data_IF_206460335534
#
_entry.id   IF_206460335534
#
_cell.length_a   1.000
_cell.length_b   1.000
_cell.length_c   1.000
_cell.angle_alpha   90.00
_cell.angle_beta   90.00
_cell.angle_gamma   90.00
#
_symmetry.space_group_name_H-M   'P 1'
#
loop_
_entity.id
_entity.type
_entity.pdbx_description
1 polymer ?
#
# COMPACT_ATOMS: atom_id res chain seq x y z
N UNK A 1 8.67 -2.59 7.46
CA UNK A 1 7.47 -2.15 6.43
C UNK A 1 7.37 -4.01 6.34
N UNK A 2 6.54 -4.77 5.39
CA UNK A 2 6.53 -5.94 5.41
C UNK A 2 6.23 -5.71 3.77
N UNK A 3 7.51 -6.16 2.68
CA UNK A 3 7.03 -6.42 1.27
C UNK A 3 6.25 -7.13 0.74
N UNK A 4 5.63 -7.04 -0.12
CA UNK A 4 4.95 -8.00 -1.35
C UNK A 4 5.42 -7.86 -2.35
N UNK A 5 5.32 -9.04 -2.94
CA UNK A 5 5.37 -8.89 -4.37
C UNK A 5 4.10 -9.57 -5.38
N UNK A 6 3.29 -8.69 -5.82
CA UNK A 6 2.54 -9.08 -7.46
C UNK A 6 2.37 -10.20 -7.46
N UNK A 7 1.52 -11.57 -7.62
CA UNK A 7 1.36 -12.40 -8.39
C UNK A 7 0.44 -12.07 -9.73
N UNK A 8 1.93 -12.07 -10.67
CA UNK A 8 1.57 -11.72 -11.92
C UNK A 8 1.22 -9.87 -12.45
N UNK A 9 0.51 -9.67 -13.33
CA UNK A 9 0.27 -8.58 -14.14
C UNK A 9 -0.76 -7.75 -13.40
N UNK A 10 -1.57 -8.39 -12.54
CA UNK A 10 -3.02 -7.55 -11.93
C UNK A 10 -2.69 -6.34 -11.52
N UNK A 11 -1.88 -5.55 -10.85
CA UNK A 11 -1.23 -4.40 -10.61
C UNK A 11 -1.41 -3.62 -11.34
N UNK A 12 -0.33 -4.05 -12.47
CA UNK A 12 -0.18 -3.50 -13.67
C UNK A 12 -1.29 -2.92 -14.17
N UNK A 13 -2.38 -4.05 -14.98
CA UNK A 13 -3.65 -3.57 -15.17
C UNK A 13 -4.54 -2.62 -14.19
N UNK A 14 -4.49 -2.74 -13.09
CA UNK A 14 -5.17 -1.68 -12.47
C UNK A 14 -4.36 -0.45 -12.32
N UNK A 15 -3.35 0.47 -12.27
CA UNK A 15 -2.53 1.63 -12.51
C UNK A 15 -3.39 1.44 -14.54
N UNK A 16 -2.90 0.98 -15.24
CA UNK A 16 -3.82 1.06 -16.62
C UNK A 16 -5.00 1.67 -16.49
N UNK A 17 -5.94 0.96 -15.67
CA UNK A 17 -7.31 1.28 -15.63
C UNK A 17 -7.30 2.57 -14.68
N UNK A 18 -6.84 2.75 -13.69
CA UNK A 18 -6.41 3.98 -13.33
C UNK A 18 -6.05 5.28 -13.93
N UNK A 19 -5.18 5.38 -14.81
CA UNK A 19 -5.07 6.15 -15.72
C UNK A 19 -6.12 6.80 -16.66
N UNK A 20 -6.68 5.25 -17.23
CA UNK A 20 -7.54 5.74 -18.33
C UNK A 20 -9.39 6.16 -17.51
N UNK A 21 -9.16 6.10 -16.51
CA UNK A 21 -10.80 6.79 -15.67
C UNK A 21 -9.88 7.81 -15.11
N UNK A 22 -9.17 8.30 -14.66
CA UNK A 22 -8.85 9.41 -14.38
C UNK A 22 -8.44 10.27 -15.39
N UNK A 23 -7.95 10.03 -16.76
CA UNK A 23 -7.35 10.96 -17.61
C UNK A 23 -6.65 11.81 -16.97
N UNK A 24 -6.86 13.37 -17.41
CA UNK A 24 -5.46 14.63 -17.02
C UNK A 24 -5.42 14.38 -15.56
N UNK A 25 -6.63 13.98 -14.96
CA UNK A 25 -6.30 14.02 -13.41
C UNK A 25 -5.55 13.06 -13.02
N UNK A 26 -5.51 12.25 -13.88
CA UNK A 26 -4.17 11.23 -13.16
C UNK A 26 -3.19 11.53 -13.45
N UNK A 27 -2.67 12.46 -13.90
CA UNK A 27 -1.38 13.03 -14.17
C UNK A 27 -0.48 12.25 -13.15
N UNK A 28 -0.47 12.07 -11.93
CA UNK A 28 0.37 11.13 -11.48
C UNK A 28 0.53 9.57 -10.99
N UNK A 29 -0.35 9.32 -11.64
CA UNK A 29 -0.56 7.84 -11.80
C UNK A 29 0.36 7.15 -13.03
N UNK A 30 0.01 8.48 -13.92
CA UNK A 30 0.70 8.31 -15.45
C UNK A 30 2.22 8.05 -15.56
N UNK A 31 2.41 9.55 -14.34
CA UNK A 31 3.96 9.40 -14.95
C UNK A 31 5.00 8.45 -13.99
N UNK A 32 4.08 7.71 -12.85
CA UNK A 32 4.88 7.01 -11.37
C UNK A 32 4.81 5.43 -11.45
N UNK A 33 5.89 4.96 -11.77
CA UNK A 33 5.67 3.40 -11.59
C UNK A 33 6.05 3.24 -10.31
N UNK A 34 5.23 2.48 -9.78
CA UNK A 34 5.09 2.00 -8.46
C UNK A 34 5.45 0.50 -8.12
N UNK A 35 7.19 0.42 -8.32
CA UNK A 35 8.22 -0.48 -8.33
C UNK A 35 8.02 -1.21 -6.65
N UNK A 36 7.30 -0.97 -5.84
CA UNK A 36 7.44 -1.58 -4.45
C UNK A 36 5.84 -1.69 -4.22
N UNK A 37 5.49 -2.89 -3.16
CA UNK A 37 4.78 -3.31 -2.75
C UNK A 37 4.44 -3.66 -1.27
N UNK A 38 3.76 -2.88 -0.58
CA UNK A 38 3.97 -2.95 1.31
C UNK A 38 2.82 -2.77 2.14
N UNK A 39 3.41 -3.06 3.08
CA UNK A 39 2.39 -2.59 4.16
C UNK A 39 3.21 -2.02 5.28
N UNK A 40 2.86 -1.11 5.97
CA UNK A 40 3.18 -0.65 7.20
C UNK A 40 2.85 -1.01 8.64
N UNK A 41 4.09 -2.03 9.13
CA UNK A 41 4.03 -2.47 10.12
C UNK A 41 3.80 -1.84 11.07
N UNK A 42 4.87 -0.68 11.23
CA UNK A 42 5.20 -0.02 12.54
C UNK A 42 5.57 1.53 12.37
N UNK A 43 4.78 2.45 13.16
CA UNK A 43 5.57 4.00 13.13
C UNK A 43 5.81 4.36 13.92
N UNK A 44 6.89 5.41 14.21
CA UNK A 44 7.86 5.88 15.06
C UNK A 44 7.04 7.58 15.24
N UNK A 45 6.99 7.85 16.33
CA UNK A 45 6.18 9.59 16.47
C UNK A 45 7.52 9.91 17.23
N UNK A 46 8.88 9.38 17.50
CA UNK A 46 9.52 10.16 18.47
C UNK A 46 11.34 9.40 17.65
N UNK A 47 12.10 10.30 18.20
CA UNK A 47 13.57 9.10 17.72
C UNK A 47 13.86 8.52 18.33
N UNK A 48 14.19 6.87 17.88
CA UNK A 48 14.58 5.97 18.06
C UNK A 48 16.04 5.94 19.63
N UNK A 49 15.93 5.47 20.41
CA UNK A 49 16.90 5.53 21.97
C UNK A 49 18.57 4.18 20.52
N UNK A 50 17.82 3.14 19.90
CA UNK A 50 18.14 2.12 19.32
C UNK A 50 17.77 1.69 18.02
N UNK A 51 18.14 3.06 16.96
CA UNK A 51 18.24 2.41 15.68
C UNK A 51 18.74 1.41 14.83
N UNK A 52 19.73 0.78 15.23
CA UNK A 52 20.38 -0.12 15.12
C UNK A 52 19.90 -1.58 15.42
N UNK A 53 19.47 -1.48 16.79
CA UNK A 53 17.72 -2.40 16.73
C UNK A 53 16.80 -2.85 16.16
N UNK A 54 16.29 -1.69 15.46
CA UNK A 54 15.12 -1.98 14.45
C UNK A 54 15.83 -2.63 13.39
N UNK A 55 16.68 -2.16 12.34
CA UNK A 55 17.72 -2.56 11.24
C UNK A 55 17.97 -4.19 11.34
N UNK A 56 18.46 -4.63 12.55
CA UNK A 56 18.78 -5.46 12.74
C UNK A 56 17.91 -6.72 12.99
N UNK A 57 16.55 -6.43 13.70
CA UNK A 57 15.13 -6.54 13.78
C UNK A 57 14.15 -6.77 12.58
N UNK A 58 14.45 -6.26 11.08
CA UNK A 58 14.09 -5.82 10.36
C UNK A 58 15.20 -7.36 9.40
N UNK A 59 16.31 -6.95 9.64
CA UNK A 59 17.40 -7.82 8.89
C UNK A 59 17.10 -9.32 8.33
N UNK A 60 16.86 -9.72 10.25
CA UNK A 60 16.26 -11.03 10.73
C UNK A 60 14.96 -11.64 9.72
N UNK A 61 14.21 -10.74 9.40
CA UNK A 61 13.06 -11.23 9.12
C UNK A 61 12.31 -10.52 7.86
N UNK A 62 13.79 -10.20 7.03
CA UNK A 62 13.09 -9.95 5.88
C UNK A 62 13.09 -11.06 4.44
N UNK A 63 13.27 -11.80 4.72
CA UNK A 63 13.04 -13.24 4.09
C UNK A 63 11.64 -13.61 4.44
N UNK A 64 11.37 -13.58 5.46
CA UNK A 64 10.27 -14.30 6.12
C UNK A 64 8.89 -14.05 5.56
N UNK A 65 8.36 -15.60 4.92
CA UNK A 65 7.11 -15.51 3.69
C UNK A 65 6.26 -15.44 5.04
N UNK A 66 5.47 -14.43 5.11
CA UNK A 66 4.25 -14.23 6.08
C UNK A 66 2.73 -14.84 5.20
N UNK A 67 2.78 -15.28 3.98
CA UNK A 67 1.91 -16.23 3.22
C UNK A 67 1.60 -15.23 1.91
N UNK A 68 -0.05 -15.65 1.43
CA UNK A 68 -0.51 -14.94 0.09
C UNK A 68 -1.85 -13.69 0.48
N UNK A 69 -1.77 -12.92 0.01
CA UNK A 69 -3.11 -11.96 0.23
C UNK A 69 -3.88 -11.71 -1.22
N UNK A 70 -5.42 -11.94 -1.37
CA UNK A 70 -5.95 -11.97 -1.99
C UNK A 70 -6.39 -10.10 -1.81
N UNK A 71 -6.42 -9.57 -2.52
CA UNK A 71 -6.57 -8.16 -2.20
C UNK A 71 -8.06 -8.25 -3.48
N UNK A 72 -9.35 -8.52 -2.84
CA UNK A 72 -10.53 -7.83 -3.49
C UNK A 72 -11.49 -6.89 -3.52
N UNK A 73 -11.18 -5.87 -3.03
CA UNK A 73 -11.54 -4.88 -2.80
C UNK A 73 -10.60 -3.57 -3.13
N UNK A 74 -10.67 -2.82 -3.42
CA UNK A 74 -9.96 -1.03 -3.78
C UNK A 74 -10.84 -0.25 -3.06
N UNK A 75 -10.47 0.66 -1.91
CA UNK A 75 -11.31 1.63 -1.10
C UNK A 75 -10.55 2.74 -1.68
N UNK A 76 -11.70 3.67 -1.93
CA UNK A 76 -10.84 5.38 -1.73
C UNK A 76 -11.33 5.56 -0.33
N UNK A 77 -9.92 6.59 0.08
CA UNK A 77 -9.93 6.47 1.72
C UNK A 77 -9.34 7.96 2.24
N UNK A 78 -9.46 8.47 3.31
CA UNK A 78 -9.60 9.90 3.67
C UNK A 78 -8.63 9.72 5.20
N UNK A 79 -7.53 10.35 5.71
CA UNK A 79 -7.28 10.15 6.59
C UNK A 79 -7.73 11.34 7.26
N UNK A 80 -8.15 11.35 8.76
CA UNK A 80 -8.84 12.79 9.09
C UNK A 80 -8.29 12.19 10.80
N UNK A 81 -7.47 13.57 11.37
CA UNK A 81 -7.70 13.80 12.46
C UNK A 81 -8.39 14.20 13.77
N UNK A 82 -8.83 12.92 14.66
CA UNK A 82 -10.13 13.35 15.37
C UNK A 82 -9.99 13.93 16.89
N UNK A 83 -8.77 14.25 16.84
CA UNK A 83 -8.07 15.31 17.96
C UNK A 83 -7.30 14.13 19.12
N UNK A 84 -7.27 12.81 18.80
CA UNK A 84 -6.50 11.69 19.50
C UNK A 84 -5.82 10.88 18.49
N UNK A 85 -6.13 10.76 17.49
CA UNK A 85 -5.46 9.55 16.64
C UNK A 85 -5.62 10.02 14.98
N UNK A 86 -5.02 10.10 14.21
CA UNK A 86 -5.11 9.95 12.62
C UNK A 86 -6.05 8.99 12.26
N UNK A 87 -7.65 8.63 11.98
CA UNK A 87 -8.61 7.58 11.64
C UNK A 87 -8.50 7.55 10.20
N UNK A 88 -8.72 6.37 9.31
CA UNK A 88 -9.03 5.94 7.76
C UNK A 88 -10.65 6.19 7.39
N UNK A 89 -11.06 7.12 7.06
CA UNK A 89 -12.18 7.00 6.51
C UNK A 89 -12.54 6.33 5.30
N UNK A 90 -13.26 5.40 4.94
CA UNK A 90 -13.63 4.97 3.28
C UNK A 90 -14.75 6.09 3.07
N UNK A 91 -14.83 6.63 1.80
CA UNK A 91 -15.17 7.52 1.20
C UNK A 91 -16.15 6.80 0.06
N UNK A 92 -15.48 5.61 -0.49
CA UNK A 92 -15.67 4.60 -1.41
C UNK A 92 -15.49 3.34 -1.34
N UNK A 93 -16.05 2.33 -2.10
CA UNK A 93 -15.48 1.04 -1.81
C UNK A 93 -15.83 0.28 -2.67
N UNK A 94 -14.69 -0.58 -3.93
CA UNK A 94 -15.78 -0.97 -5.10
C UNK A 94 -14.77 -2.49 -4.85
N UNK A 95 -15.64 -3.55 -5.16
CA UNK A 95 -14.99 -5.03 -5.90
C UNK A 95 -14.47 -5.13 -6.85
N UNK A 96 -13.17 -5.48 -6.83
CA UNK A 96 -12.53 -6.08 -7.99
C UNK A 96 -12.92 -7.02 -8.50
N UNK A 97 -13.74 -7.11 -9.89
CA UNK A 97 -13.82 -8.30 -10.62
C UNK A 97 -13.11 -8.88 -11.51
N UNK A 98 -12.69 -10.47 -11.30
CA UNK A 98 -12.17 -10.85 -12.40
C UNK A 98 -12.20 -10.69 -13.85
N UNK A 99 -11.72 -9.48 -14.41
CA UNK A 99 -11.47 -9.60 -16.26
C UNK A 99 -11.05 -10.91 -16.36
N UNK A 100 -11.44 -11.50 -17.25
CA UNK A 100 -11.45 -12.74 -18.10
C UNK A 100 -10.22 -13.13 -18.85
#
# INVERSE_FOLDING_TARGET
MLCAEPSGDAIERLYDAYEEALGEDGWLEADFDRNIWYSTLVHFTRPLTNPQAVVDWVGERRELGLGQVECRDVELVVYRFNGSRIVMETLDAVTLGHRP
#
